data_IF_150914002095
#
_entry.id   IF_150914002095
#
_cell.length_a   1.000
_cell.length_b   1.000
_cell.length_c   1.000
_cell.angle_alpha   90.00
_cell.angle_beta   90.00
_cell.angle_gamma   90.00
#
_symmetry.space_group_name_H-M   'P 1'
#
loop_
_entity.id
_entity.type
_entity.pdbx_description
1 polymer ?
#
# COMPACT_ATOMS: atom_id res chain seq x y z
N UNK A 1 -11.24 -45.54 -1.11
CA UNK A 1 -9.98 -45.89 -0.36
C UNK A 1 -9.97 -44.23 0.64
N UNK A 2 -10.39 -43.98 2.13
CA UNK A 2 -10.84 -43.24 2.77
C UNK A 2 -9.20 -42.28 2.81
N UNK A 3 -9.50 -41.22 1.87
CA UNK A 3 -8.02 -40.04 2.14
C UNK A 3 -8.84 -40.00 3.64
N UNK A 4 -7.72 -39.96 5.00
CA UNK A 4 -7.87 -39.41 6.01
C UNK A 4 -7.74 -37.27 5.45
N UNK A 5 -8.52 -37.08 5.94
CA UNK A 5 -8.53 -35.25 5.79
C UNK A 5 -7.51 -35.31 7.07
N UNK A 6 -6.20 -34.70 6.91
CA UNK A 6 -5.16 -34.73 7.82
C UNK A 6 -5.71 -33.39 8.17
N UNK A 7 -6.33 -33.35 9.96
CA UNK A 7 -6.42 -32.65 10.70
C UNK A 7 -5.45 -31.66 10.82
N UNK A 8 -5.00 -30.80 10.06
CA UNK A 8 -4.14 -29.77 9.96
C UNK A 8 -4.59 -28.78 10.98
N UNK A 9 -4.53 -28.49 12.50
CA UNK A 9 -5.12 -27.04 12.89
C UNK A 9 -4.40 -26.29 11.99
N UNK A 10 -5.24 -24.52 12.24
CA UNK A 10 -4.53 -23.29 12.14
C UNK A 10 -3.56 -23.16 13.16
N UNK A 11 -2.70 -22.56 13.14
CA UNK A 11 -1.50 -21.90 14.18
C UNK A 11 -2.94 -21.39 15.05
N UNK A 12 -2.59 -21.28 15.94
CA UNK A 12 -2.99 -19.92 16.81
C UNK A 12 -2.41 -18.78 16.71
N UNK A 13 -3.35 -18.37 16.55
CA UNK A 13 -2.74 -16.87 15.67
C UNK A 13 -2.35 -15.75 17.16
N UNK A 14 -1.59 -15.58 17.72
CA UNK A 14 -1.66 -13.96 18.62
C UNK A 14 -2.10 -12.82 17.89
N UNK A 15 -3.01 -12.33 17.91
CA UNK A 15 -3.04 -10.81 17.42
C UNK A 15 -2.39 -10.30 18.67
N UNK A 16 -1.43 -9.77 18.12
CA UNK A 16 -0.45 -8.49 19.07
C UNK A 16 -1.04 -7.06 18.45
N UNK A 17 -2.39 -6.67 19.04
CA UNK A 17 -2.93 -5.26 19.26
C UNK A 17 -2.48 -4.13 19.63
N UNK A 18 -1.35 -3.53 19.23
CA UNK A 18 -1.11 -2.61 19.72
C UNK A 18 -1.89 -1.46 20.18
N UNK A 19 -2.75 -1.20 21.24
CA UNK A 19 -3.59 -0.43 21.15
C UNK A 19 -3.65 1.34 21.13
N UNK A 20 -2.64 1.12 19.80
CA UNK A 20 -2.95 2.79 19.10
C UNK A 20 -4.18 3.19 18.35
N UNK A 21 -4.63 4.09 18.58
CA UNK A 21 -5.65 4.65 18.20
C UNK A 21 -5.67 4.96 16.10
N UNK A 22 -4.77 4.63 15.62
CA UNK A 22 -4.16 5.23 14.65
C UNK A 22 -4.52 3.70 13.46
N UNK A 23 -4.61 3.79 12.03
CA UNK A 23 -5.01 2.90 10.67
C UNK A 23 -4.98 1.60 11.25
N UNK A 24 -5.61 0.61 11.08
CA UNK A 24 -5.95 -0.69 11.77
C UNK A 24 -4.43 -2.01 11.06
N UNK A 25 -3.68 -1.52 11.39
CA UNK A 25 -2.54 -2.46 10.97
C UNK A 25 -2.05 -3.68 11.96
N UNK A 26 -2.88 -4.81 11.41
CA UNK A 26 -2.88 -5.91 12.22
C UNK A 26 -1.25 -7.12 11.91
N UNK A 27 -0.51 -7.04 12.96
CA UNK A 27 0.13 -7.92 13.29
C UNK A 27 0.35 -9.45 13.13
N UNK A 28 0.36 -10.45 12.53
CA UNK A 28 0.18 -11.53 13.24
C UNK A 28 1.67 -12.13 13.63
N UNK A 29 1.71 -13.54 14.15
CA UNK A 29 2.57 -14.67 14.07
C UNK A 29 3.52 -14.54 12.48
N UNK A 30 5.03 -14.73 13.34
CA UNK A 30 5.56 -14.42 12.06
C UNK A 30 5.90 -13.52 11.02
N UNK A 31 5.63 -12.10 11.82
CA UNK A 31 5.56 -10.67 11.26
C UNK A 31 4.42 -10.46 10.05
N UNK A 32 3.74 -11.27 9.39
CA UNK A 32 2.88 -11.36 8.59
C UNK A 32 1.57 -10.16 8.78
N UNK A 33 1.11 -8.98 8.39
CA UNK A 33 0.31 -8.29 8.45
C UNK A 33 -0.36 -7.90 7.56
N UNK A 34 -1.90 -7.38 8.22
CA UNK A 34 -2.91 -6.93 7.32
C UNK A 34 -3.66 -5.55 7.54
N UNK A 35 -3.86 -4.45 6.40
CA UNK A 35 -4.46 -3.50 6.86
C UNK A 35 -5.95 -3.41 6.26
N UNK A 36 -6.68 -3.54 7.83
CA UNK A 36 -8.02 -3.84 7.95
C UNK A 36 -8.70 -2.16 7.91
N UNK A 37 -10.04 -2.06 7.18
CA UNK A 37 -10.28 -1.18 6.38
C UNK A 37 -11.22 -0.57 7.82
N UNK A 38 -11.18 0.88 8.00
CA UNK A 38 -11.73 1.31 9.12
C UNK A 38 -13.36 1.48 9.55
N UNK A 39 -13.60 0.86 11.32
CA UNK A 39 -14.52 0.56 11.80
C UNK A 39 -14.98 -1.01 11.33
N UNK A 40 -14.22 -1.93 10.71
CA UNK A 40 -13.89 -3.22 10.65
C UNK A 40 -13.89 -3.65 11.94
N UNK A 41 -14.94 -4.30 12.50
CA UNK A 41 -14.51 -4.79 13.88
C UNK A 41 -14.18 -6.37 14.37
N UNK A 42 -13.39 -6.61 14.91
CA UNK A 42 -13.02 -7.72 14.81
C UNK A 42 -14.16 -9.02 15.81
N UNK A 43 -14.20 -9.77 15.39
CA UNK A 43 -14.75 -11.36 15.96
C UNK A 43 -14.06 -12.21 16.97
N UNK A 44 -13.77 -11.98 18.02
CA UNK A 44 -12.94 -12.79 19.09
C UNK A 44 -13.29 -14.19 19.58
N UNK A 45 -14.50 -14.54 18.77
CA UNK A 45 -15.31 -15.94 19.03
C UNK A 45 -14.55 -16.99 18.31
N UNK A 46 -13.95 -17.11 17.62
CA UNK A 46 -12.71 -18.47 17.30
C UNK A 46 -11.17 -17.48 16.88
N UNK A 47 -10.56 -17.53 17.56
CA UNK A 47 -9.23 -16.94 17.80
C UNK A 47 -8.06 -17.52 16.38
N UNK A 48 -8.51 -18.97 16.06
CA UNK A 48 -8.13 -19.98 14.77
C UNK A 48 -8.69 -18.85 13.55
N UNK A 49 -9.30 -18.38 13.32
CA UNK A 49 -9.55 -17.68 12.19
C UNK A 49 -10.45 -16.18 12.60
N UNK A 50 -9.23 -15.42 13.23
CA UNK A 50 -9.60 -13.80 13.04
C UNK A 50 -10.33 -13.39 11.76
N UNK A 51 -11.34 -13.01 12.31
CA UNK A 51 -12.74 -12.41 11.58
C UNK A 51 -12.78 -11.02 11.67
N UNK A 52 -12.69 -10.50 10.17
CA UNK A 52 -13.64 -8.50 10.71
C UNK A 52 -14.86 -8.85 9.41
N UNK A 53 -15.18 -7.88 10.78
CA UNK A 53 -16.96 -7.49 9.40
C UNK A 53 -17.25 -6.50 9.64
N UNK A 54 -17.58 -5.63 8.26
CA UNK A 54 -17.87 -4.32 7.71
C UNK A 54 -19.16 -3.67 9.15
N UNK A 55 -19.16 -2.96 8.94
CA UNK A 55 -20.12 -1.67 10.63
C UNK A 55 -21.65 -2.45 10.20
N UNK A 56 -22.52 -2.67 8.89
CA UNK A 56 -23.35 -2.94 8.50
C UNK A 56 -23.68 -4.73 8.25
N UNK A 57 -22.19 -5.79 8.70
CA UNK A 57 -22.21 -7.16 8.57
C UNK A 57 -22.16 -7.70 7.44
N UNK A 58 -22.60 -6.96 6.26
CA UNK A 58 -22.73 -7.37 4.93
C UNK A 58 -21.15 -7.98 3.96
N UNK A 59 -20.04 -7.63 4.65
CA UNK A 59 -19.17 -8.37 4.20
C UNK A 59 -18.10 -8.51 5.40
N UNK A 60 -17.29 -9.21 5.13
CA UNK A 60 -15.94 -10.06 6.46
C UNK A 60 -14.83 -10.00 5.50
N UNK A 61 -13.88 -10.05 6.21
CA UNK A 61 -12.65 -10.55 6.38
C UNK A 61 -11.78 -11.52 6.78
N UNK A 62 -11.37 -12.85 6.69
CA UNK A 62 -10.66 -13.57 7.38
C UNK A 62 -9.58 -13.93 6.81
N UNK A 63 -8.76 -14.68 7.85
CA UNK A 63 -7.34 -14.53 7.77
C UNK A 63 -7.07 -16.00 8.61
N UNK A 64 -6.67 -17.07 7.68
CA UNK A 64 -6.13 -18.45 8.50
C UNK A 64 -4.36 -18.53 8.39
N UNK A 65 -3.83 -19.03 8.92
CA UNK A 65 -1.90 -18.88 9.19
C UNK A 65 -2.13 -20.50 9.79
N UNK A 66 -1.11 -20.54 8.97
CA UNK A 66 -0.51 -22.29 9.11
C UNK A 66 0.98 -22.28 9.18
N UNK A 67 1.72 -22.90 9.32
CA UNK A 67 3.22 -23.10 9.50
C UNK A 67 3.63 -23.09 8.25
N UNK A 68 4.99 -22.67 7.61
CA UNK A 68 5.36 -22.52 6.58
C UNK A 68 5.74 -24.30 6.18
N UNK A 69 5.29 -24.70 4.87
CA UNK A 69 5.85 -25.73 4.34
C UNK A 69 4.25 -26.78 5.36
N UNK A 70 3.63 -26.27 5.55
CA UNK A 70 1.77 -27.09 5.71
C UNK A 70 1.73 -27.89 4.56
N UNK A 71 1.39 -27.28 3.49
CA UNK A 71 1.51 -27.50 2.32
C UNK A 71 2.53 -27.86 1.44
N UNK A 72 2.15 -29.12 1.07
CA UNK A 72 3.23 -29.53 -0.39
C UNK A 72 3.23 -28.66 -1.69
N UNK A 73 1.64 -28.46 -1.95
CA UNK A 73 1.49 -28.10 -3.41
C UNK A 73 0.60 -27.12 -3.13
N UNK A 74 0.31 -26.16 -3.87
CA UNK A 74 -0.72 -25.01 -4.00
C UNK A 74 -1.88 -25.58 -3.92
N UNK A 75 -2.23 -26.43 -5.66
CA UNK A 75 -3.40 -27.09 -5.47
C UNK A 75 -4.17 -28.15 -4.32
N UNK A 76 -2.68 -28.28 -3.25
CA UNK A 76 -3.89 -29.16 -2.18
C UNK A 76 -4.03 -28.21 -1.21
N UNK A 77 -3.88 -27.07 -0.92
CA UNK A 77 -3.88 -26.07 -0.27
C UNK A 77 -5.15 -25.43 -0.64
N UNK A 78 -5.70 -25.09 -1.67
CA UNK A 78 -6.95 -24.84 -2.22
C UNK A 78 -7.77 -25.38 -2.06
N UNK A 79 -8.05 -27.09 -2.62
CA UNK A 79 -9.00 -28.39 -2.69
C UNK A 79 -8.81 -27.85 -0.93
N UNK A 80 -8.28 -27.98 -0.07
CA UNK A 80 -8.05 -28.78 1.33
C UNK A 80 -8.91 -27.22 1.95
N UNK A 81 -8.57 -25.76 1.35
CA UNK A 81 -9.11 -24.84 2.41
C UNK A 81 -10.17 -24.00 1.68
N UNK A 82 -10.79 -24.66 0.43
CA UNK A 82 -11.86 -24.59 -0.50
C UNK A 82 -13.21 -24.55 0.63
N UNK A 83 -14.38 -23.26 0.78
CA UNK A 83 -15.63 -23.33 1.35
C UNK A 83 -16.30 -24.46 0.46
N UNK A 84 -17.16 -25.13 1.06
CA UNK A 84 -18.07 -26.47 0.89
C UNK A 84 -18.97 -25.62 -0.04
N UNK A 85 -19.10 -26.33 -1.54
CA UNK A 85 -19.73 -26.21 -2.52
C UNK A 85 -19.63 -24.74 -2.94
N UNK A 86 -18.38 -24.20 -3.31
CA UNK A 86 -17.86 -23.26 -3.40
C UNK A 86 -17.64 -23.32 -5.34
N UNK A 87 -18.35 -22.73 -6.15
CA UNK A 87 -17.99 -22.63 -7.59
C UNK A 87 -17.61 -21.41 -8.08
N UNK A 88 -16.51 -21.16 -8.86
CA UNK A 88 -15.94 -20.08 -9.39
C UNK A 88 -14.25 -20.13 -10.05
N UNK A 89 -13.80 -19.78 -10.22
CA UNK A 89 -12.45 -19.40 -11.17
C UNK A 89 -11.38 -19.21 -10.18
N UNK A 90 -10.30 -20.02 -10.56
CA UNK A 90 -9.07 -19.74 -9.42
C UNK A 90 -7.86 -19.62 -10.43
N UNK A 91 -6.85 -18.57 -10.28
CA UNK A 91 -5.68 -17.69 -10.90
C UNK A 91 -4.73 -17.97 -10.05
N UNK A 92 -3.47 -19.19 -10.60
CA UNK A 92 -2.36 -19.10 -9.84
C UNK A 92 -1.20 -18.29 -10.74
N UNK A 93 -0.50 -17.43 -9.91
CA UNK A 93 0.88 -16.50 -10.00
C UNK A 93 2.14 -16.48 -9.31
N UNK A 94 2.76 -15.94 -9.82
CA UNK A 94 4.03 -15.50 -8.44
C UNK A 94 3.68 -14.53 -7.71
N UNK A 95 3.90 -14.50 -6.42
CA UNK A 95 4.09 -13.38 -5.57
C UNK A 95 4.92 -13.38 -4.02
N UNK A 96 5.34 -12.37 -4.29
CA UNK A 96 6.27 -12.18 -2.74
C UNK A 96 7.50 -13.63 -2.66
N UNK A 97 7.89 -13.49 -4.03
CA UNK A 97 8.98 -15.04 -4.15
C UNK A 97 8.46 -16.60 -4.12
N UNK A 98 7.11 -16.63 -3.42
CA UNK A 98 6.78 -17.47 -3.58
C UNK A 98 5.42 -17.62 -4.55
N UNK A 99 4.55 -19.14 -4.28
CA UNK A 99 3.13 -19.42 -5.11
C UNK A 99 2.32 -18.51 -4.70
N UNK A 100 1.29 -18.06 -5.59
CA UNK A 100 -0.02 -17.95 -5.13
C UNK A 100 -1.16 -18.00 -5.56
N UNK A 101 -2.51 -18.26 -5.29
CA UNK A 101 -3.55 -18.52 -6.30
C UNK A 101 -4.84 -17.24 -5.55
N UNK A 102 -5.27 -17.04 -6.67
CA UNK A 102 -6.49 -15.98 -6.26
C UNK A 102 -7.62 -16.23 -6.81
N UNK A 103 -8.55 -16.66 -6.17
CA UNK A 103 -9.87 -17.37 -6.45
C UNK A 103 -11.20 -16.34 -6.37
N UNK A 104 -12.25 -16.55 -6.89
CA UNK A 104 -12.97 -15.88 -7.42
C UNK A 104 -14.58 -16.64 -7.15
N UNK A 105 -15.03 -16.83 -5.56
CA UNK A 105 -16.25 -18.31 -5.53
C UNK A 105 -17.62 -17.69 -4.78
N UNK A 106 -18.26 -18.03 -5.35
CA UNK A 106 -19.76 -18.36 -4.71
C UNK A 106 -20.15 -19.11 -4.12
N UNK A 107 -20.77 -19.36 -3.25
CA UNK A 107 -20.82 -20.66 -2.11
C UNK A 107 -22.09 -20.18 -1.19
N UNK A 108 -22.71 -21.13 -1.08
CA UNK A 108 -23.83 -21.42 0.18
C UNK A 108 -23.52 -21.09 1.57
N UNK A 109 -24.26 -20.29 2.53
CA UNK A 109 -23.76 -20.13 3.90
C UNK A 109 -25.02 -20.20 4.71
N UNK A 110 -24.93 -20.51 5.64
CA UNK A 110 -25.73 -19.84 7.08
C UNK A 110 -26.78 -18.23 6.74
N UNK A 111 -27.43 -18.13 6.15
CA UNK A 111 -28.09 -16.79 6.04
C UNK A 111 -28.38 -16.52 4.03
N UNK A 112 -27.82 -17.40 3.58
CA UNK A 112 -28.06 -17.09 1.89
C UNK A 112 -26.76 -17.50 0.66
N UNK A 113 -26.93 -17.02 0.04
CA UNK A 113 -25.48 -17.13 -1.15
C UNK A 113 -24.53 -16.05 -0.67
N UNK A 114 -23.20 -16.50 -0.86
CA UNK A 114 -22.07 -15.47 -0.81
C UNK A 114 -21.39 -15.27 -1.83
N UNK A 115 -20.32 -14.36 -2.03
CA UNK A 115 -19.43 -14.81 -3.17
C UNK A 115 -18.04 -13.49 -2.54
N UNK A 116 -16.76 -13.57 -2.81
CA UNK A 116 -16.19 -13.38 -2.23
C UNK A 116 -14.36 -14.02 -3.05
N UNK A 117 -13.52 -13.16 -2.61
CA UNK A 117 -12.26 -13.20 -3.42
C UNK A 117 -11.30 -14.35 -1.94
N UNK A 118 -10.70 -15.05 -2.61
CA UNK A 118 -9.77 -15.74 -1.46
C UNK A 118 -8.34 -15.95 -2.04
N UNK A 119 -7.46 -15.53 -1.65
CA UNK A 119 -6.25 -15.21 -1.88
C UNK A 119 -5.34 -16.64 -0.92
N UNK A 120 -4.33 -17.19 -1.47
CA UNK A 120 -3.60 -18.45 -0.74
C UNK A 120 -2.51 -17.87 -1.18
N UNK A 121 -1.33 -18.56 -0.37
CA UNK A 121 -0.30 -18.29 -0.65
C UNK A 121 0.93 -19.04 0.32
N UNK A 122 2.00 -20.12 -0.41
CA UNK A 122 2.95 -20.90 0.15
C UNK A 122 3.91 -20.54 -0.21
N UNK A 123 5.13 -20.50 0.59
CA UNK A 123 6.69 -20.43 0.44
C UNK A 123 7.26 -19.06 0.51
N UNK A 124 6.46 -17.95 0.46
CA UNK A 124 6.50 -16.74 0.87
C UNK A 124 7.00 -16.25 2.59
N UNK A 125 6.70 -17.16 3.14
CA UNK A 125 5.89 -16.75 4.90
C UNK A 125 5.50 -18.13 4.95
N UNK A 126 4.45 -17.88 6.42
CA UNK A 126 3.11 -18.58 6.95
C UNK A 126 2.50 -18.96 5.37
N UNK A 127 2.34 -20.61 5.07
CA UNK A 127 1.25 -20.86 4.35
C UNK A 127 -0.30 -19.95 5.07
N UNK A 128 -1.22 -19.35 3.82
CA UNK A 128 -1.97 -18.75 4.72
C UNK A 128 -2.77 -18.60 3.53
N UNK A 129 -4.11 -18.49 3.72
CA UNK A 129 -5.64 -17.98 3.34
C UNK A 129 -5.93 -16.61 3.57
N UNK A 130 -6.12 -15.75 2.67
CA UNK A 130 -7.07 -14.67 2.97
C UNK A 130 -8.18 -14.79 2.31
N UNK A 131 -9.63 -14.50 2.78
CA UNK A 131 -11.08 -14.35 2.53
C UNK A 131 -11.20 -13.20 2.58
N UNK A 132 -11.85 -12.62 1.64
CA UNK A 132 -12.85 -11.61 1.94
C UNK A 132 -14.39 -11.64 0.96
N UNK A 133 -14.99 -12.02 1.91
CA UNK A 133 -16.52 -11.96 1.33
C UNK A 133 -17.39 -10.91 1.75
N UNK A 134 -18.63 -11.38 0.91
CA UNK A 134 -20.20 -10.06 1.23
C UNK A 134 -20.86 -11.25 0.79
N UNK A 135 -22.31 -10.72 1.41
CA UNK A 135 -23.74 -11.44 0.78
C UNK A 135 -23.36 -11.45 -0.72
N UNK A 136 -24.34 -11.93 -1.74
CA UNK A 136 -23.76 -12.21 -2.78
C UNK A 136 -23.97 -10.84 -4.27
N UNK A 137 -25.47 -10.50 -3.43
CA UNK A 137 -25.57 -9.20 -3.72
C UNK A 137 -25.36 -7.86 -4.01
N UNK A 138 -24.53 -8.09 -2.74
CA UNK A 138 -23.31 -6.78 -2.28
C UNK A 138 -22.17 -6.92 -3.09
N UNK A 139 -21.54 -8.27 -3.64
CA UNK A 139 -20.60 -8.83 -4.09
C UNK A 139 -20.07 -7.12 -4.77
N UNK A 140 -20.80 -6.50 -5.81
CA UNK A 140 -20.45 -5.79 -6.98
C UNK A 140 -20.34 -4.59 -6.11
N UNK A 141 -21.22 -4.03 -5.13
CA UNK A 141 -20.76 -2.89 -4.49
C UNK A 141 -18.97 -2.85 -3.97
N UNK A 142 -19.29 -4.23 -2.85
CA UNK A 142 -17.95 -4.48 -2.12
C UNK A 142 -16.43 -4.67 -2.89
N UNK A 143 -16.69 -4.84 -3.89
CA UNK A 143 -15.45 -5.02 -4.59
C UNK A 143 -14.22 -3.80 -4.47
N UNK A 144 -14.60 -2.77 -3.83
CA UNK A 144 -13.23 -1.87 -3.56
C UNK A 144 -12.44 -2.71 -2.12
N UNK A 145 -13.81 -2.65 -1.22
CA UNK A 145 -12.98 -3.26 0.36
C UNK A 145 -12.78 -4.43 0.38
N UNK A 146 -13.34 -5.71 -0.69
CA UNK A 146 -12.76 -6.71 -0.28
C UNK A 146 -11.15 -6.89 -1.16
N UNK A 147 -11.55 -6.43 -2.46
CA UNK A 147 -9.44 -6.24 -3.01
C UNK A 147 -8.84 -5.80 -2.37
N UNK A 148 -9.34 -4.69 -1.60
CA UNK A 148 -8.56 -4.05 -1.11
C UNK A 148 -7.44 -4.61 0.42
N UNK A 149 -8.65 -5.05 0.85
CA UNK A 149 -7.93 -6.57 2.44
C UNK A 149 -7.13 -7.38 1.68
N UNK A 150 -7.65 -8.00 0.51
CA UNK A 150 -6.63 -8.91 -0.12
C UNK A 150 -5.34 -8.45 -0.26
N UNK A 151 -5.32 -7.41 -0.81
CA UNK A 151 -4.02 -6.22 -1.49
C UNK A 151 -3.60 -5.92 -0.27
N UNK A 152 -3.87 -5.60 0.77
CA UNK A 152 -3.19 -5.13 2.05
C UNK A 152 -2.67 -6.45 2.75
N UNK A 153 -2.68 -7.50 2.35
CA UNK A 153 -1.85 -8.24 3.19
C UNK A 153 -0.55 -8.58 3.22
N UNK A 154 0.28 -9.16 3.89
CA UNK A 154 2.10 -8.85 3.79
C UNK A 154 2.42 -10.25 4.35
N UNK A 155 3.17 -11.27 3.84
CA UNK A 155 3.37 -12.44 4.14
C UNK A 155 4.55 -12.04 5.38
N UNK A 156 5.02 -11.11 5.80
CA UNK A 156 6.08 -10.85 6.32
C UNK A 156 7.50 -9.59 6.21
N UNK A 157 8.11 -9.29 7.07
CA UNK A 157 8.40 -8.02 6.73
C UNK A 157 9.65 -7.42 5.75
N UNK A 158 10.37 -8.96 5.00
CA UNK A 158 10.93 -8.63 3.65
C UNK A 158 10.30 -8.31 3.03
N UNK A 159 8.74 -7.92 2.70
CA UNK A 159 8.26 -7.81 2.06
C UNK A 159 6.94 -6.81 2.34
N UNK A 160 7.60 -6.13 3.13
CA UNK A 160 6.79 -4.56 3.90
C UNK A 160 6.72 -3.76 3.12
N UNK A 161 7.55 -3.66 1.65
CA UNK A 161 7.73 -2.56 0.75
C UNK A 161 7.89 -2.83 -0.62
N UNK A 162 6.61 -3.84 -0.64
CA UNK A 162 6.63 -4.77 -1.99
C UNK A 162 4.76 -4.33 -2.62
N UNK A 163 4.53 -4.72 -3.66
CA UNK A 163 2.96 -4.99 -4.07
C UNK A 163 2.21 -5.68 -3.28
N UNK A 164 1.46 -5.04 -3.26
CA UNK A 164 -0.07 -6.40 -2.74
C UNK A 164 -0.18 -7.26 -3.98
N UNK A 165 -0.81 -8.86 -3.25
CA UNK A 165 -1.36 -9.68 -4.07
C UNK A 165 -1.72 -9.46 -5.36
N UNK A 166 -2.88 -8.53 -5.12
CA UNK A 166 -4.21 -8.02 -6.00
C UNK A 166 -3.14 -7.11 -7.03
N UNK A 167 -2.29 -5.99 -6.97
CA UNK A 167 -1.37 -5.20 -7.50
C UNK A 167 -0.99 -6.13 -8.64
N UNK A 168 -0.21 -7.06 -7.68
CA UNK A 168 1.04 -7.49 -8.66
C UNK A 168 0.36 -8.97 -9.66
N UNK A 169 -1.02 -9.71 -9.06
CA UNK A 169 -1.47 -10.41 -10.43
C UNK A 169 -2.34 -9.45 -11.27
N UNK A 170 -2.87 -8.21 -11.48
CA UNK A 170 -2.83 -7.15 -12.35
C UNK A 170 -1.88 -7.21 -13.07
N UNK A 171 -0.52 -6.77 -12.35
CA UNK A 171 0.71 -6.41 -13.36
C UNK A 171 1.12 -7.39 -13.82
N UNK A 172 0.74 -8.92 -13.77
CA UNK A 172 1.46 -10.27 -14.58
C UNK A 172 0.80 -10.44 -15.47
N UNK A 173 -0.78 -10.00 -15.12
CA UNK A 173 -1.73 -10.61 -16.15
C UNK A 173 -1.75 -9.55 -17.03
N UNK A 174 -1.66 -7.77 -17.10
CA UNK A 174 -1.39 -6.95 -18.00
C UNK A 174 -0.04 -7.23 -18.71
N UNK A 175 -0.56 -6.27 -19.84
CA UNK A 175 0.36 -6.32 -21.38
C UNK A 175 2.48 -6.33 -20.60
N UNK A 176 2.58 -7.15 -21.02
CA UNK A 176 4.35 -7.41 -20.49
C UNK A 176 5.26 -6.23 -20.48
N UNK A 177 4.40 -5.27 -21.26
CA UNK A 177 5.68 -4.20 -21.76
C UNK A 177 6.49 -3.58 -20.87
N UNK A 178 7.72 -3.64 -20.87
CA UNK A 178 8.55 -2.57 -20.36
C UNK A 178 9.13 -1.74 -20.82
N UNK A 179 9.21 -0.41 -20.70
CA UNK A 179 8.64 1.03 -21.11
C UNK A 179 10.51 1.50 -21.27
N UNK A 180 11.56 2.34 -21.72
CA UNK A 180 12.18 2.57 -21.04
C UNK A 180 12.15 4.23 -21.28
N UNK A 181 12.24 5.12 -19.72
CA UNK A 181 11.94 6.18 -19.87
C UNK A 181 12.71 6.68 -19.65
N UNK A 182 13.07 7.92 -19.69
CA UNK A 182 14.57 9.00 -20.25
C UNK A 182 13.32 10.23 -20.22
N UNK A 183 14.13 11.17 -18.95
CA UNK A 183 14.24 12.30 -18.44
C UNK A 183 15.45 13.22 -18.55
N UNK A 184 15.56 14.63 -18.22
CA UNK A 184 16.30 15.00 -17.99
C UNK A 184 16.77 15.37 -16.17
N UNK A 185 17.68 15.33 -15.93
CA UNK A 185 17.98 16.00 -14.20
C UNK A 185 19.32 16.63 -14.40
N UNK A 186 19.30 17.69 -13.89
CA UNK A 186 20.06 19.00 -13.93
C UNK A 186 21.09 18.66 -15.48
N UNK A 187 22.08 18.58 -15.08
CA UNK A 187 22.74 18.72 -16.97
C UNK A 187 23.08 16.99 -16.97
N UNK A 188 22.62 16.05 -16.70
CA UNK A 188 22.56 14.69 -16.82
C UNK A 188 21.55 14.18 -17.50
N UNK A 189 21.01 13.19 -17.85
CA UNK A 189 19.79 12.10 -18.17
C UNK A 189 19.67 11.15 -17.68
N UNK A 190 18.69 10.90 -17.15
CA UNK A 190 18.37 9.51 -16.28
C UNK A 190 17.69 8.58 -17.52
N UNK A 191 18.18 7.62 -17.09
CA UNK A 191 17.23 6.38 -18.05
C UNK A 191 16.77 5.50 -16.99
N UNK A 192 15.33 4.67 -17.37
CA UNK A 192 15.51 3.19 -16.09
C UNK A 192 14.25 2.48 -17.58
N UNK A 193 14.08 1.65 -17.09
CA UNK A 193 12.73 0.95 -17.68
C UNK A 193 11.82 0.76 -16.28
N UNK A 194 10.81 0.56 -16.93
CA UNK A 194 9.29 0.34 -16.04
C UNK A 194 7.92 -0.27 -17.04
N UNK A 195 7.12 -1.15 -15.82
CA UNK A 195 6.36 -1.32 -16.57
C UNK A 195 5.08 -0.81 -16.75
N UNK A 196 4.48 -0.73 -18.08
CA UNK A 196 3.56 -0.14 -18.28
C UNK A 196 2.09 -0.77 -17.70
N UNK A 197 1.82 -2.15 -17.11
CA UNK A 197 1.10 -2.81 -16.41
C UNK A 197 1.48 -2.62 -15.05
N UNK A 198 2.46 -2.20 -14.45
CA UNK A 198 2.84 -1.82 -13.29
C UNK A 198 2.47 -0.61 -13.07
N UNK A 199 2.57 0.31 -13.91
CA UNK A 199 1.98 1.42 -13.43
C UNK A 199 0.44 1.41 -13.44
N UNK A 200 -0.03 1.09 -14.21
CA UNK A 200 -1.92 0.61 -14.80
C UNK A 200 -1.78 -0.21 -13.23
N UNK A 201 -1.16 -1.17 -12.75
CA UNK A 201 -2.04 -1.68 -11.30
C UNK A 201 -1.46 -0.76 -10.18
N UNK A 202 -0.95 -0.06 -10.05
CA UNK A 202 -0.36 1.13 -8.88
C UNK A 202 -1.15 2.30 -9.17
N UNK A 203 -1.76 2.55 -10.27
CA UNK A 203 -3.44 3.03 -10.25
C UNK A 203 -4.24 2.73 -9.98
N UNK A 204 -4.60 1.49 -10.27
CA UNK A 204 -5.61 0.92 -9.74
C UNK A 204 -5.66 0.75 -8.02
N UNK A 205 -4.64 0.61 -7.55
CA UNK A 205 -4.39 0.65 -6.23
C UNK A 205 -5.19 2.06 -5.36
N UNK A 206 -4.53 2.92 -6.11
CA UNK A 206 -4.93 4.08 -5.98
C UNK A 206 -6.32 4.50 -5.77
N UNK A 207 -7.04 3.86 -7.08
CA UNK A 207 -8.85 4.26 -7.25
C UNK A 207 -9.48 3.80 -6.29
N UNK A 208 -8.98 2.22 -5.71
CA UNK A 208 -9.45 1.35 -5.54
C UNK A 208 -9.72 1.68 -3.90
N UNK A 209 -8.70 2.21 -3.25
CA UNK A 209 -8.55 3.29 -2.04
C UNK A 209 -8.97 4.31 -1.90
N UNK A 210 -9.00 5.25 -2.65
CA UNK A 210 -9.49 6.19 -2.98
C UNK A 210 -11.31 6.20 -2.74
N UNK A 211 -11.85 4.96 -3.26
CA UNK A 211 -13.08 4.33 -3.07
C UNK A 211 -13.37 3.79 -1.66
N UNK A 212 -12.23 3.50 -1.11
CA UNK A 212 -12.40 2.94 0.64
C UNK A 212 -12.35 4.05 1.32
N UNK A 213 -11.79 4.91 1.23
CA UNK A 213 -11.50 5.99 1.40
C UNK A 213 -13.14 7.21 1.65
N UNK A 214 -13.78 7.09 0.44
CA UNK A 214 -14.67 8.14 0.55
C UNK A 214 -15.83 7.28 1.37
N UNK A 215 -16.04 6.54 1.50
CA UNK A 215 -16.55 5.81 2.29
C UNK A 215 -16.92 6.73 4.06
N UNK A 216 -15.39 7.06 4.19
CA UNK A 216 -15.47 7.58 5.71
C UNK A 216 -15.79 9.04 5.30
N UNK A 217 -15.96 9.92 4.28
CA UNK A 217 -15.42 11.03 4.55
C UNK A 217 -16.56 11.67 4.81
N UNK A 218 -17.96 11.47 5.41
CA UNK A 218 -18.45 11.69 6.16
C UNK A 218 -18.69 11.09 7.41
N UNK A 219 -17.47 10.30 8.19
CA UNK A 219 -17.18 10.11 9.91
C UNK A 219 -15.91 10.68 9.90
N UNK A 220 -15.88 11.75 10.90
CA UNK A 220 -14.78 12.63 10.96
C UNK A 220 -13.63 11.97 12.13
N UNK A 221 -13.96 10.99 12.88
CA UNK A 221 -13.15 10.21 14.17
C UNK A 221 -12.44 9.24 13.09
N UNK A 222 -13.24 8.60 12.13
CA UNK A 222 -12.60 7.79 11.29
C UNK A 222 -11.84 8.24 9.75
N UNK A 223 -12.12 9.82 9.42
CA UNK A 223 -11.32 10.16 8.33
C UNK A 223 -9.98 10.23 7.92
N UNK A 224 -9.30 10.54 9.51
CA UNK A 224 -7.98 10.93 8.88
C UNK A 224 -7.31 9.97 9.39
N UNK A 225 -7.78 8.98 9.83
CA UNK A 225 -7.13 7.20 10.16
C UNK A 225 -7.49 6.42 8.38
N UNK A 226 -8.18 6.65 7.78
CA UNK A 226 -8.53 6.32 6.46
C UNK A 226 -8.07 6.64 5.37
N UNK A 227 -7.56 8.06 5.88
CA UNK A 227 -7.04 9.03 4.78
C UNK A 227 -4.91 8.48 5.10
N UNK A 228 -4.76 7.99 6.35
CA UNK A 228 -3.56 7.54 7.06
C UNK A 228 -3.29 6.32 5.94
N UNK A 229 -4.20 5.51 6.25
CA UNK A 229 -3.81 4.10 5.08
C UNK A 229 -4.11 4.33 3.87
N UNK A 230 -5.00 5.26 3.22
CA UNK A 230 -5.00 5.11 1.96
C UNK A 230 -3.33 5.46 1.25
N UNK A 231 -2.65 6.73 1.56
CA UNK A 231 -1.16 7.07 1.89
C UNK A 231 -0.33 5.47 1.97
N UNK A 232 -0.41 5.37 2.91
CA UNK A 232 0.04 3.83 3.54
C UNK A 232 0.16 2.76 1.79
N UNK A 233 -1.02 2.76 1.82
CA UNK A 233 -1.70 1.47 1.08
C UNK A 233 -0.68 1.66 -1.16
N UNK A 234 -0.29 2.93 -0.89
CA UNK A 234 0.02 3.46 -1.97
C UNK A 234 1.72 3.64 -1.94
N UNK A 235 2.03 4.50 -1.30
CA UNK A 235 3.46 4.42 -0.92
C UNK A 235 3.93 2.90 -0.82
N UNK A 236 3.43 2.10 0.14
CA UNK A 236 3.60 0.53 0.00
C UNK A 236 4.12 0.33 -1.40
N UNK A 237 2.67 0.27 -2.26
CA UNK A 237 2.62 -0.70 -3.76
C UNK A 237 3.70 0.16 -4.92
N UNK A 238 4.28 1.32 -4.14
CA UNK A 238 5.05 2.24 -5.38
C UNK A 238 6.58 2.08 -4.72
N UNK A 239 6.94 1.37 -3.79
CA UNK A 239 8.57 2.04 -3.25
C UNK A 239 9.05 1.37 -4.33
N UNK A 240 8.93 -0.34 -4.40
CA UNK A 240 9.93 -1.43 -5.20
C UNK A 240 9.55 -0.94 -6.86
N UNK A 241 8.72 -0.14 -7.16
CA UNK A 241 7.94 0.05 -8.68
C UNK A 241 8.99 1.36 -8.75
N UNK A 242 9.70 2.21 -8.02
CA UNK A 242 10.33 3.26 -8.16
C UNK A 242 11.64 2.80 -8.19
N UNK A 243 12.18 1.40 -8.14
CA UNK A 243 13.61 0.74 -7.65
C UNK A 243 14.15 0.59 -9.10
N UNK A 244 14.16 1.42 -10.10
CA UNK A 244 15.00 0.83 -11.51
C UNK A 244 15.46 2.77 -10.87
N UNK A 245 14.23 3.70 -11.05
CA UNK A 245 14.70 5.43 -11.54
C UNK A 245 15.85 4.82 -10.54
N UNK A 246 15.28 5.08 -8.67
CA UNK A 246 16.58 4.92 -7.69
C UNK A 246 18.09 4.07 -7.91
N UNK A 247 17.77 3.19 -8.87
CA UNK A 247 19.16 2.18 -9.27
C UNK A 247 19.49 3.06 -10.53
N UNK A 248 18.97 4.00 -11.13
CA UNK A 248 19.43 5.24 -12.13
C UNK A 248 19.96 6.41 -11.59
N UNK A 249 19.46 6.84 -10.08
CA UNK A 249 19.85 8.05 -9.51
C UNK A 249 21.22 7.55 -8.64
N UNK A 250 21.36 6.50 -8.15
CA UNK A 250 22.53 5.71 -7.10
C UNK A 250 23.39 6.08 -8.56
N UNK A 251 23.69 4.74 -9.21
CA UNK A 251 24.71 4.66 -10.28
C UNK A 251 24.95 5.91 -10.60
N UNK A 252 24.30 7.05 -10.65
CA UNK A 252 24.45 8.45 -11.87
C UNK A 252 24.82 9.12 -11.04
N UNK A 253 23.66 10.51 -11.41
CA UNK A 253 23.97 11.49 -10.18
C UNK A 253 24.17 11.68 -9.23
N UNK A 254 23.65 11.15 -8.41
CA UNK A 254 23.50 11.14 -6.63
C UNK A 254 23.40 9.61 -5.86
N UNK A 255 25.07 9.60 -5.99
CA UNK A 255 25.55 8.24 -5.41
C UNK A 255 25.50 7.94 -3.70
N UNK A 256 24.60 6.64 -3.69
CA UNK A 256 24.07 6.56 -1.96
C UNK A 256 25.26 6.59 -1.60
N UNK A 257 26.87 6.38 -1.39
CA UNK A 257 27.83 6.35 -0.42
C UNK A 257 28.76 7.45 -0.43
N UNK A 258 28.48 8.59 -1.27
CA UNK A 258 28.72 10.04 -1.36
C UNK A 258 28.13 11.19 -1.18
N UNK A 259 27.18 10.89 -1.46
CA UNK A 259 25.76 11.91 -1.33
C UNK A 259 25.49 12.37 0.01
N UNK A 260 25.84 13.58 0.83
CA UNK A 260 25.14 14.43 2.09
C UNK A 260 23.66 14.05 2.05
N UNK A 261 23.09 13.72 2.60
CA UNK A 261 21.23 13.79 2.71
C UNK A 261 20.52 14.77 2.47
N UNK A 262 21.30 15.68 2.97
CA UNK A 262 20.67 16.95 2.49
C UNK A 262 20.80 17.75 0.89
N UNK A 263 22.00 17.52 0.33
CA UNK A 263 22.15 17.77 -1.09
C UNK A 263 21.17 16.89 -1.52
N UNK A 264 21.21 15.75 -1.31
CA UNK A 264 20.61 14.58 -2.28
C UNK A 264 18.99 15.04 -2.39
N UNK A 265 17.98 15.52 -0.86
CA UNK A 265 17.06 16.54 -0.90
C UNK A 265 16.76 17.60 -1.56
N UNK A 266 17.59 18.65 -1.77
CA UNK A 266 17.47 19.86 -2.55
C UNK A 266 17.66 19.10 -3.73
N UNK A 267 18.58 18.66 -4.35
CA UNK A 267 18.45 18.18 -5.71
C UNK A 267 17.06 17.49 -6.05
N UNK A 268 16.96 16.30 -5.56
CA UNK A 268 15.31 15.78 -5.63
C UNK A 268 14.20 16.68 -5.82
N UNK A 269 14.10 17.61 -4.45
CA UNK A 269 12.90 18.75 -4.73
C UNK A 269 13.38 19.32 -5.63
N UNK A 270 13.92 20.13 -5.82
CA UNK A 270 14.32 21.09 -7.66
C UNK A 270 14.17 20.06 -8.66
N UNK A 271 14.64 18.84 -8.75
CA UNK A 271 13.86 17.90 -9.98
C UNK A 271 12.73 17.88 -10.07
N UNK A 272 11.81 17.47 -9.01
CA UNK A 272 10.54 17.78 -8.96
C UNK A 272 9.36 18.66 -9.11
N UNK A 273 9.62 20.12 -8.29
CA UNK A 273 9.79 21.24 -8.56
C UNK A 273 9.41 21.43 -10.23
N UNK A 274 10.42 20.92 -10.72
CA UNK A 274 10.19 21.13 -12.22
C UNK A 274 9.13 20.66 -13.21
N UNK A 275 8.40 19.36 -12.73
CA UNK A 275 7.82 18.43 -13.23
C UNK A 275 5.79 19.90 -13.63
N UNK A 276 5.53 19.20 -14.36
CA UNK A 276 4.30 20.08 -14.67
C UNK A 276 2.82 19.14 -13.73
N UNK A 277 2.48 20.85 -12.87
CA UNK A 277 1.31 20.17 -12.10
C UNK A 277 0.25 19.20 -13.06
N UNK A 278 -0.34 18.65 -12.84
CA UNK A 278 -1.08 17.67 -13.53
C UNK A 278 -1.51 16.72 -12.62
N UNK A 279 -2.94 15.78 -12.51
CA UNK A 279 -3.45 15.02 -12.37
C UNK A 279 -4.08 13.70 -12.68
N UNK A 280 -5.36 13.13 -12.67
CA UNK A 280 -5.76 12.59 -13.27
C UNK A 280 -7.43 12.71 -13.63
N UNK A 281 -8.32 12.41 -14.73
CA UNK A 281 -9.66 12.27 -14.82
C UNK A 281 -10.59 11.60 -14.05
N UNK A 282 -9.88 10.71 -13.33
CA UNK A 282 -10.21 9.22 -12.61
C UNK A 282 -10.84 9.69 -11.02
N UNK A 283 -11.37 8.81 -10.32
CA UNK A 283 -11.91 9.13 -9.09
C UNK A 283 -10.73 9.85 -8.39
N UNK A 284 -9.43 9.13 -8.38
CA UNK A 284 -8.79 9.50 -7.33
C UNK A 284 -8.53 11.05 -7.23
N UNK A 285 -8.12 11.39 -8.62
CA UNK A 285 -7.38 12.38 -9.17
C UNK A 285 -6.05 12.50 -8.62
N UNK A 286 -5.80 11.38 -8.07
CA UNK A 286 -3.93 11.34 -8.20
C UNK A 286 -3.31 10.29 -9.31
N UNK A 287 -2.66 11.03 -9.41
CA UNK A 287 -1.49 10.13 -10.00
C UNK A 287 -0.74 9.53 -9.43
N UNK A 288 -0.30 7.72 -10.16
CA UNK A 288 0.72 7.45 -8.93
C UNK A 288 2.12 7.40 -9.20
N UNK A 289 2.77 7.12 -8.21
CA UNK A 289 4.56 7.91 -7.82
C UNK A 289 4.82 7.23 -9.05
N UNK A 290 5.10 6.25 -9.71
CA UNK A 290 5.72 5.91 -11.02
C UNK A 290 5.03 5.97 -12.46
N UNK A 291 4.10 7.02 -12.84
CA UNK A 291 3.63 7.55 -13.32
C UNK A 291 4.16 9.13 -13.51
N UNK A 292 3.84 9.71 -12.53
CA UNK A 292 4.44 11.08 -12.06
C UNK A 292 6.12 10.82 -12.83
N UNK A 293 6.97 10.51 -12.48
CA UNK A 293 8.12 10.06 -12.35
C UNK A 293 8.11 10.22 -14.35
N UNK A 294 7.50 9.19 -14.52
CA UNK A 294 7.86 8.81 -16.52
C UNK A 294 7.27 9.94 -17.30
N UNK A 295 6.14 10.60 -16.83
CA UNK A 295 5.36 11.80 -17.65
C UNK A 295 5.79 12.91 -16.45
N UNK A 296 6.87 13.32 -16.18
CA UNK A 296 7.29 14.57 -15.15
C UNK A 296 5.75 15.33 -14.87
N UNK A 297 4.60 14.92 -14.37
CA UNK A 297 3.38 15.62 -14.15
C UNK A 297 3.56 14.90 -12.66
N UNK A 298 2.78 15.94 -11.82
CA UNK A 298 2.00 15.54 -10.64
C UNK A 298 1.64 16.40 -9.97
N UNK A 299 0.76 16.53 -9.23
CA UNK A 299 0.08 17.45 -8.23
C UNK A 299 0.43 17.23 -6.93
N UNK A 300 0.78 17.88 -5.60
CA UNK A 300 1.44 18.03 -4.47
C UNK A 300 1.45 16.56 -3.46
N UNK A 301 0.34 15.71 -3.54
CA UNK A 301 0.48 14.41 -3.38
C UNK A 301 1.06 13.42 -4.08
N UNK A 302 0.93 13.61 -5.24
CA UNK A 302 1.86 12.55 -6.48
C UNK A 302 3.28 12.66 -6.00
N UNK A 303 4.06 14.21 -5.92
CA UNK A 303 4.68 14.86 -5.95
C UNK A 303 5.70 14.41 -4.65
N UNK A 304 4.83 14.73 -3.28
CA UNK A 304 5.43 14.28 -2.33
C UNK A 304 5.40 13.30 -1.65
N UNK A 305 4.90 11.88 -2.65
CA UNK A 305 5.02 10.40 -2.22
C UNK A 305 6.65 9.99 -2.92
N UNK A 306 6.76 10.90 -4.09
CA UNK A 306 7.65 10.24 -5.10
C UNK A 306 8.61 10.77 -4.21
N UNK A 307 8.99 11.74 -3.87
CA UNK A 307 10.26 12.56 -3.22
C UNK A 307 10.20 11.59 -1.34
N UNK A 308 9.40 11.35 -1.14
CA UNK A 308 9.22 10.32 0.25
C UNK A 308 9.88 9.00 0.05
N UNK A 309 9.52 8.07 -0.89
CA UNK A 309 10.28 7.10 -2.00
C UNK A 309 11.38 7.11 -2.31
N UNK A 310 11.71 7.65 -2.56
CA UNK A 310 13.34 8.34 -2.70
C UNK A 310 14.16 8.49 -1.95
N UNK A 311 13.86 9.10 -1.26
CA UNK A 311 14.52 9.73 0.05
C UNK A 311 14.78 8.75 0.66
N UNK A 312 13.56 7.13 1.70
CA UNK A 312 13.66 6.44 2.12
C UNK A 312 15.19 5.50 1.29
N UNK A 313 14.70 5.22 0.18
CA UNK A 313 15.59 4.62 -0.52
C UNK A 313 17.61 5.31 -0.37
N UNK A 314 17.53 6.61 0.22
CA UNK A 314 18.30 6.88 0.41
C UNK A 314 18.77 6.85 1.64
N UNK A 315 17.78 5.85 3.07
CA UNK A 315 18.15 5.99 4.26
C UNK A 315 17.47 7.47 5.29
N UNK A 316 16.90 8.22 4.16
CA UNK A 316 16.21 9.31 4.97
C UNK A 316 14.70 9.55 5.37
N UNK A 317 14.44 9.56 6.89
CA UNK A 317 13.19 9.47 7.30
C UNK A 317 12.89 10.54 6.48
N UNK A 318 11.13 10.67 6.17
CA UNK A 318 9.96 11.42 5.95
C UNK A 318 8.84 11.38 7.00
N UNK A 319 8.14 12.00 6.64
CA UNK A 319 6.49 12.25 6.64
C UNK A 319 5.70 12.88 5.24
N UNK A 320 4.67 12.47 5.33
CA UNK A 320 3.72 13.14 4.67
C UNK A 320 2.93 13.91 5.28
N UNK A 321 2.99 15.41 4.98
CA UNK A 321 2.22 16.64 5.94
C UNK A 321 0.80 17.05 4.67
N UNK A 322 -0.26 16.80 5.60
CA UNK A 322 -1.12 17.12 4.87
C UNK A 322 -2.01 18.11 5.41
N UNK A 323 -2.83 18.76 5.11
CA UNK A 323 -3.87 19.49 5.66
C UNK A 323 -5.03 20.11 4.30
N UNK A 324 -6.39 20.23 5.41
CA UNK A 324 -7.44 20.16 4.54
C UNK A 324 -7.80 21.56 4.81
N UNK A 325 -7.49 22.67 5.48
CA UNK A 325 -7.67 23.98 5.44
C UNK A 325 -6.70 24.30 4.34
N UNK A 326 -5.77 24.00 3.90
CA UNK A 326 -4.98 24.24 2.67
C UNK A 326 -5.44 23.90 1.33
N UNK A 327 -5.76 22.56 1.47
CA UNK A 327 -5.92 21.72 0.23
C UNK A 327 -4.70 21.09 -0.34
N UNK A 328 -3.80 20.96 0.42
CA UNK A 328 -1.94 21.20 0.08
C UNK A 328 -1.64 19.56 0.63
N UNK A 329 -0.41 19.06 0.19
CA UNK A 329 0.31 17.73 0.93
C UNK A 329 1.94 18.89 0.58
N UNK A 330 2.36 18.62 1.76
CA UNK A 330 4.39 18.81 1.76
C UNK A 330 4.77 17.64 2.38
N UNK A 331 5.96 17.69 2.07
CA UNK A 331 6.64 16.38 2.86
C UNK A 331 7.53 16.75 3.98
N UNK A 332 7.81 16.25 4.90
CA UNK A 332 8.88 16.24 6.15
C UNK A 332 9.88 15.47 6.15
N UNK A 333 11.08 15.92 5.71
CA UNK A 333 12.54 14.99 5.64
C UNK A 333 13.11 15.54 7.00
N UNK A 334 13.73 14.15 7.54
CA UNK A 334 14.90 14.06 9.10
C UNK A 334 16.03 14.37 8.38
N UNK A 335 16.24 15.63 8.00
CA UNK A 335 17.68 16.00 7.24
C UNK A 335 17.89 17.70 8.59
N UNK A 336 19.73 17.02 8.24
CA UNK A 336 19.79 18.74 8.80
C UNK A 336 19.72 19.95 8.50
N UNK A 337 20.31 21.10 8.87
CA UNK A 337 20.25 22.34 8.40
C UNK A 337 19.01 22.97 8.77
N UNK A 338 19.06 24.40 8.69
CA UNK A 338 17.93 25.40 8.58
C UNK A 338 17.01 25.54 7.81
N UNK A 339 15.84 25.95 8.49
CA UNK A 339 14.73 26.36 7.88
C UNK A 339 13.69 26.42 8.48
N UNK A 340 11.77 26.00 7.75
CA UNK A 340 10.76 26.05 8.36
C UNK A 340 10.24 24.40 8.62
N UNK A 341 10.71 23.75 10.04
CA UNK A 341 10.34 22.68 10.58
C UNK A 341 8.95 22.55 10.69
N UNK A 342 8.43 21.48 10.75
CA UNK A 342 7.18 20.49 10.97
C UNK A 342 7.32 20.01 12.32
N UNK A 343 7.42 19.67 13.41
CA UNK A 343 7.75 19.12 14.37
C UNK A 343 6.54 18.52 15.63
N UNK A 344 6.59 17.58 15.83
CA UNK A 344 5.23 16.51 16.38
C UNK A 344 6.10 15.46 17.65
N UNK A 345 5.96 15.86 18.88
CA UNK A 345 6.40 15.41 20.03
C UNK A 345 8.40 15.72 20.42
N UNK A 346 9.03 15.25 20.36
CA UNK A 346 10.43 15.45 20.04
C UNK A 346 11.00 15.61 18.38
N UNK A 347 10.24 14.90 17.90
CA UNK A 347 10.64 14.77 16.12
C UNK A 347 10.28 16.29 15.58
N UNK A 348 11.23 16.33 14.36
CA UNK A 348 11.57 17.60 13.58
C UNK A 348 12.27 17.23 12.14
N UNK A 349 11.16 17.84 11.27
CA UNK A 349 11.38 17.36 10.10
C UNK A 349 11.28 18.63 9.23
N UNK A 350 12.27 19.16 8.24
CA UNK A 350 12.39 20.25 7.55
C UNK A 350 11.32 20.32 6.31
N UNK A 351 10.24 21.11 5.86
CA UNK A 351 9.78 21.24 5.32
C UNK A 351 10.02 20.86 3.79
N UNK A 352 9.31 20.38 2.66
CA UNK A 352 9.91 20.57 1.39
C UNK A 352 8.34 20.75 0.19
N UNK A 353 8.31 22.11 -0.19
CA UNK A 353 7.08 22.26 -1.00
C UNK A 353 6.92 22.10 -2.34
N UNK A 354 6.30 21.33 -3.01
CA UNK A 354 6.95 20.49 -4.70
C UNK A 354 6.17 21.13 -5.06
N UNK A 355 5.16 22.51 -5.24
CA UNK A 355 4.33 22.74 -6.06
C UNK A 355 5.12 24.44 -6.50
N UNK A 356 5.93 24.83 -5.20
CA UNK A 356 6.44 26.04 -6.01
C UNK A 356 8.07 25.80 -6.06
N UNK A 357 8.80 26.40 -6.81
CA UNK A 357 9.96 26.81 -6.81
C UNK A 357 10.62 27.64 -5.58
N UNK A 358 10.66 26.32 -4.30
CA UNK A 358 11.23 27.00 -3.50
C UNK A 358 12.60 26.19 -2.67
N UNK A 359 13.35 26.67 -1.97
CA UNK A 359 14.17 26.07 -0.88
C UNK A 359 13.74 25.27 0.15
N UNK A 360 14.73 24.09 0.12
CA UNK A 360 14.06 23.20 1.02
C UNK A 360 13.95 23.94 2.52
N UNK A 361 12.71 23.91 3.03
CA UNK A 361 12.68 24.63 4.72
C UNK A 361 12.08 26.06 4.46
N UNK A 362 11.61 26.49 3.09
CA UNK A 362 10.95 27.63 2.80
C UNK A 362 9.60 27.10 2.13
N UNK A 363 8.48 27.80 2.81
CA UNK A 363 6.90 27.66 2.13
C UNK A 363 6.96 29.12 1.81
N UNK A 364 5.98 29.20 1.02
CA UNK A 364 5.00 30.25 0.92
C UNK A 364 4.45 31.04 1.84
N UNK A 365 3.70 32.40 1.94
CA UNK A 365 3.51 32.50 2.87
C UNK A 365 1.87 31.96 3.08
N UNK A 366 1.05 32.02 2.03
CA UNK A 366 -0.12 30.82 2.33
C UNK A 366 -0.12 29.85 3.08
N UNK A 367 1.36 29.38 3.41
CA UNK A 367 1.09 27.94 3.44
C UNK A 367 1.88 28.54 5.27
N UNK A 368 2.61 29.10 5.64
CA UNK A 368 3.31 29.10 6.66
C UNK A 368 2.11 29.72 8.15
N UNK A 369 0.76 30.05 7.46
CA UNK A 369 -0.10 30.30 8.48
C UNK A 369 -1.38 29.22 8.71
N UNK A 370 -0.98 28.26 7.96
CA UNK A 370 -2.15 26.83 8.16
C UNK A 370 -1.77 25.88 9.52
N UNK A 371 -2.68 25.77 9.54
CA UNK A 371 -2.35 25.15 11.33
C UNK A 371 -3.13 23.61 11.59
N UNK A 372 -3.31 23.39 10.78
CA UNK A 372 -3.59 21.76 10.80
C UNK A 372 -3.15 20.99 9.85
N UNK A 373 -1.96 21.38 9.51
CA UNK A 373 -0.72 20.18 9.21
C UNK A 373 -1.06 19.08 10.37
N UNK A 374 -1.32 17.93 9.83
CA UNK A 374 -0.91 16.78 10.23
C UNK A 374 0.02 15.65 9.32
N UNK A 375 0.46 15.37 10.24
CA UNK A 375 1.93 14.38 9.72
C UNK A 375 1.56 12.33 9.41
N UNK A 376 1.93 11.93 8.28
CA UNK A 376 1.46 11.01 8.10
C UNK A 376 2.98 9.88 8.25
N UNK A 377 3.23 9.22 8.79
CA UNK A 377 4.41 8.16 9.00
C UNK A 377 3.82 6.87 7.95
N UNK A 378 4.71 6.90 6.71
CA UNK A 378 3.69 5.76 5.77
C UNK A 378 4.46 4.44 6.14
N UNK A 379 5.33 4.46 6.76
CA UNK A 379 5.70 3.22 7.41
C UNK A 379 6.05 3.43 8.99
N UNK A 380 5.56 3.02 10.09
CA UNK A 380 5.61 2.43 11.21
C UNK A 380 7.31 2.12 11.64
N UNK A 381 7.96 2.72 11.67
CA UNK A 381 8.77 2.42 12.35
C UNK A 381 8.89 1.53 13.85
N UNK A 382 9.22 0.41 13.81
CA UNK A 382 8.72 -0.68 15.06
C UNK A 382 10.30 0.28 16.19
#
# INVERSE_FOLDING_TARGET
MNEMKKNLLPLIVFITASLSLTAFEVTFTGGARMDIPEAWELDESDPSVPSWYSPDRRSAAELMLWAPGTWDTLDSFIESARPQGAEGDVFVFQCWGGEAALATWTFPGSGGSFRGWFLFVVRSGPDVRVSAIAAEEDFSERQPFLLSVLDSYIPGENWRLTPGAVSTFLEITGEPEKEAVGVPFEDTYLSWEQSSAGNQASQDVIEREALVLSAYASVPDLFYPAWERYYRLIYRDSYSRLEPLVEALQSGPLPLNTSDPRVVSEKLLSWLQGFSYGSTDRFSDLLSPSAACSSQTGDCDSLSLVLLILMDHYGVDGLLLLSQQAHHALTGLDVPGEGMRYTEGENSWIVAELTSNLSLGVLPERLTAVSDWFGITLLSKE
#
